data_IF_492927933268
#
_entry.id   IF_492927933268
#
_cell.length_a   1.000
_cell.length_b   1.000
_cell.length_c   1.000
_cell.angle_alpha   90.00
_cell.angle_beta   90.00
_cell.angle_gamma   90.00
#
_symmetry.space_group_name_H-M   'P 1'
#
loop_
_entity.id
_entity.type
_entity.pdbx_description
1 polymer ?
#
# COMPACT_ATOMS: atom_id res chain seq x y z
N UNK A 1 -18.27 4.81 8.83
CA UNK A 1 -20.19 4.46 7.91
C UNK A 1 -19.89 3.15 7.75
N UNK A 2 -19.01 3.16 6.53
CA UNK A 2 -18.88 1.63 5.74
C UNK A 2 -18.50 0.84 6.47
N UNK A 3 -17.54 0.65 7.37
CA UNK A 3 -17.24 -0.12 8.36
C UNK A 3 -18.63 -0.53 9.78
N UNK A 4 -19.29 0.41 9.48
CA UNK A 4 -20.53 0.10 10.27
C UNK A 4 -21.80 -0.14 9.75
N UNK A 5 -21.91 -0.71 8.57
CA UNK A 5 -23.03 -0.97 7.63
C UNK A 5 -22.25 -2.61 7.03
N UNK A 6 -21.56 -3.27 7.92
CA UNK A 6 -20.76 -4.50 7.86
C UNK A 6 -22.14 -5.30 7.58
N UNK A 7 -22.99 -5.79 8.00
CA UNK A 7 -24.19 -6.55 8.24
C UNK A 7 -25.01 -6.15 6.97
N UNK A 8 -25.37 -4.97 6.08
CA UNK A 8 -25.83 -4.62 4.73
C UNK A 8 -25.66 -3.90 3.84
N UNK A 9 -23.76 -4.15 3.69
CA UNK A 9 -23.22 -3.30 2.48
C UNK A 9 -22.51 -4.16 2.81
N UNK A 10 -21.81 -5.47 1.75
CA UNK A 10 -20.70 -6.27 1.13
C UNK A 10 -20.12 -5.33 0.24
N UNK A 11 -19.24 -4.07 0.69
CA UNK A 11 -18.98 -3.28 -0.24
C UNK A 11 -17.55 -2.88 -1.01
N UNK A 12 -16.68 -4.11 -1.15
CA UNK A 12 -15.86 -3.19 -2.58
C UNK A 12 -16.31 -2.94 -3.91
N UNK A 13 -17.50 -3.81 -4.33
CA UNK A 13 -17.89 -3.39 -5.77
C UNK A 13 -17.96 -2.27 -6.03
N UNK A 14 -18.68 -1.43 -5.21
CA UNK A 14 -19.12 0.10 -5.88
C UNK A 14 -18.11 0.75 -6.27
N UNK A 15 -16.89 0.91 -4.89
CA UNK A 15 -15.44 2.30 -5.12
C UNK A 15 -14.79 1.46 -6.58
N UNK A 16 -14.67 -0.29 -6.17
CA UNK A 16 -13.60 -0.66 -7.29
C UNK A 16 -14.27 -0.66 -8.81
N UNK A 17 -15.55 -0.92 -8.86
CA UNK A 17 -16.28 -0.64 -10.28
C UNK A 17 -15.95 0.95 -10.58
N UNK A 18 -16.40 1.83 -9.97
CA UNK A 18 -15.95 3.30 -10.05
C UNK A 18 -14.84 3.57 -10.45
N UNK A 19 -13.30 3.02 -9.94
CA UNK A 19 -12.34 3.31 -10.15
C UNK A 19 -12.17 2.73 -11.51
N UNK A 20 -12.47 1.43 -11.51
CA UNK A 20 -12.75 1.02 -13.03
C UNK A 20 -13.07 1.94 -14.22
N UNK A 21 -14.16 2.35 -14.05
CA UNK A 21 -14.90 3.13 -15.04
C UNK A 21 -14.14 4.19 -14.97
N UNK A 22 -13.27 5.07 -14.07
CA UNK A 22 -12.83 6.77 -13.99
C UNK A 22 -11.56 6.23 -14.77
N UNK A 23 -10.50 5.04 -14.25
CA UNK A 23 -8.96 4.73 -14.61
C UNK A 23 -8.64 3.73 -15.00
N UNK A 24 -9.87 2.84 -15.65
CA UNK A 24 -9.41 1.52 -16.81
C UNK A 24 -9.22 2.01 -17.57
N UNK A 25 -8.45 1.08 -18.32
CA UNK A 25 -7.73 1.13 -20.25
C UNK A 25 -9.25 0.75 -20.49
N UNK A 26 -9.57 1.48 -22.20
CA UNK A 26 -10.46 1.28 -22.93
C UNK A 26 -10.31 -0.27 -23.25
N UNK A 27 -9.05 -0.51 -23.60
CA UNK A 27 -8.84 -1.63 -24.51
C UNK A 27 -8.93 -3.06 -23.12
N UNK A 28 -8.91 -2.58 -21.41
CA UNK A 28 -9.40 -3.91 -20.60
C UNK A 28 -9.70 -2.68 -19.76
N UNK A 29 -10.51 -3.10 -18.83
CA UNK A 29 -11.17 -2.86 -17.62
C UNK A 29 -10.55 -3.01 -16.19
N UNK A 30 -9.56 -4.41 -16.74
CA UNK A 30 -8.81 -5.01 -15.66
C UNK A 30 -7.52 -4.21 -15.76
N UNK A 31 -6.91 -4.02 -16.57
CA UNK A 31 -6.08 -2.68 -16.62
C UNK A 31 -5.83 -1.06 -16.57
N UNK A 32 -5.35 -0.56 -15.82
CA UNK A 32 -5.52 0.71 -15.77
C UNK A 32 -4.84 1.43 -16.68
N UNK A 33 -5.57 2.59 -17.31
CA UNK A 33 -4.78 3.60 -17.91
C UNK A 33 -3.74 3.43 -17.56
N UNK A 34 -2.83 4.28 -18.50
CA UNK A 34 -1.71 5.21 -18.04
C UNK A 34 -1.64 6.70 -17.55
N UNK A 35 -1.15 6.68 -16.80
CA UNK A 35 -1.31 7.50 -16.00
C UNK A 35 -1.11 9.16 -16.04
N UNK A 36 -1.88 9.84 -16.10
CA UNK A 36 -1.79 11.59 -16.51
C UNK A 36 -2.28 12.64 -15.26
N UNK A 37 -1.26 12.99 -15.05
CA UNK A 37 -1.21 14.04 -13.52
C UNK A 37 -1.60 15.35 -13.46
N UNK A 38 -2.18 15.77 -14.92
CA UNK A 38 -2.65 17.08 -15.35
C UNK A 38 -4.03 17.38 -15.10
N UNK A 39 -4.95 16.44 -14.91
CA UNK A 39 -6.27 16.93 -13.75
C UNK A 39 -5.83 16.55 -12.45
N UNK A 40 -5.83 17.75 -11.77
CA UNK A 40 -5.46 17.62 -10.51
C UNK A 40 -6.77 16.97 -9.44
N UNK A 41 -8.16 17.40 -9.76
CA UNK A 41 -9.19 16.06 -9.60
C UNK A 41 -9.07 15.03 -9.46
N UNK A 42 -8.50 14.47 -10.74
CA UNK A 42 -8.98 12.98 -11.04
C UNK A 42 -7.44 12.53 -10.23
N UNK A 43 -6.05 13.17 -10.54
CA UNK A 43 -5.25 13.02 -9.54
C UNK A 43 -5.76 12.59 -7.89
N UNK A 44 -5.83 13.66 -7.34
CA UNK A 44 -6.80 13.27 -5.68
C UNK A 44 -7.57 12.02 -5.23
N UNK A 45 -8.66 12.18 -6.66
CA UNK A 45 -9.25 10.75 -6.44
C UNK A 45 -8.44 9.41 -6.83
N UNK A 46 -7.60 9.53 -7.22
CA UNK A 46 -7.00 8.20 -8.17
C UNK A 46 -6.28 7.83 -6.97
N UNK A 47 -5.44 9.02 -6.62
CA UNK A 47 -4.60 8.56 -4.80
C UNK A 47 -5.53 8.58 -3.69
N UNK A 48 -6.75 8.96 -3.25
CA UNK A 48 -7.25 8.67 -2.59
C UNK A 48 -8.12 7.41 -2.05
N UNK A 49 -8.77 6.92 -3.24
CA UNK A 49 -9.89 6.04 -3.54
C UNK A 49 -9.11 4.53 -2.94
N UNK A 50 -7.63 4.07 -3.64
CA UNK A 50 -7.00 2.98 -3.19
C UNK A 50 -6.73 3.19 -1.46
N UNK A 51 -6.73 4.28 -0.89
CA UNK A 51 -6.34 3.95 0.30
C UNK A 51 -7.66 3.67 1.29
N UNK A 52 -8.67 4.75 0.76
CA UNK A 52 -9.99 4.41 1.43
C UNK A 52 -10.52 3.04 1.56
N UNK A 53 -10.63 2.66 0.33
CA UNK A 53 -10.50 0.80 -0.17
C UNK A 53 -9.75 -0.02 1.09
N UNK A 54 -8.50 -0.01 1.17
CA UNK A 54 -7.71 -0.65 1.65
C UNK A 54 -8.05 -0.43 3.49
N UNK A 55 -8.74 0.66 3.87
CA UNK A 55 -9.50 0.54 5.33
C UNK A 55 -10.39 0.06 5.53
N UNK A 56 -11.20 -0.52 4.13
CA UNK A 56 -12.91 -1.05 4.44
C UNK A 56 -12.04 -2.91 5.13
N UNK A 57 -12.76 -2.93 6.40
CA UNK A 57 -13.31 -4.46 6.92
C UNK A 57 -14.71 -5.17 7.01
N UNK A 58 -14.52 -6.20 6.91
CA UNK A 58 -15.39 -7.00 6.66
C UNK A 58 -16.03 -7.39 8.41
N UNK A 59 -16.67 -7.78 8.66
CA UNK A 59 -17.23 -8.59 10.26
C UNK A 59 -15.89 -9.05 10.61
N UNK A 60 -15.33 -9.48 10.89
CA UNK A 60 -14.02 -10.60 11.34
C UNK A 60 -13.04 -9.66 11.99
N UNK A 61 -12.81 -8.17 10.99
CA UNK A 61 -11.93 -6.93 10.65
C UNK A 61 -10.73 -7.41 10.31
N UNK A 62 -11.09 -8.17 9.41
CA UNK A 62 -10.25 -8.63 7.69
C UNK A 62 -10.30 -7.59 6.30
N UNK A 63 -9.36 -7.05 6.28
CA UNK A 63 -9.54 -6.98 4.70
C UNK A 63 -9.70 -7.47 4.08
N UNK A 64 -10.29 -7.13 2.28
CA UNK A 64 -11.32 -8.24 1.73
C UNK A 64 -10.03 -8.36 0.44
N UNK A 65 -9.40 -10.18 0.28
CA UNK A 65 -8.48 -10.05 -0.22
C UNK A 65 -8.26 -9.85 -1.95
N UNK A 66 -10.15 -9.46 -2.42
CA UNK A 66 -10.08 -8.55 -3.93
C UNK A 66 -9.26 -7.40 -3.58
N UNK A 67 -9.28 -6.45 -2.17
CA UNK A 67 -8.77 -5.12 -2.51
C UNK A 67 -7.27 -5.63 -2.51
N UNK A 68 -7.10 -6.69 -2.04
CA UNK A 68 -5.07 -6.61 -1.85
C UNK A 68 -4.93 -7.01 -3.18
N UNK A 69 -5.58 -7.78 -4.01
CA UNK A 69 -5.33 -7.85 -5.21
C UNK A 69 -5.30 -6.95 -6.16
N UNK A 70 -6.19 -5.51 -6.05
CA UNK A 70 -6.48 -5.00 -6.96
C UNK A 70 -5.30 -3.70 -6.71
N UNK A 71 -4.71 -3.39 -5.06
CA UNK A 71 -3.79 -2.61 -5.24
C UNK A 71 -2.70 -3.48 -5.72
N UNK A 72 -2.47 -4.50 -5.66
CA UNK A 72 -1.17 -5.51 -6.25
C UNK A 72 -1.36 -5.37 -7.73
N UNK A 73 -2.05 -5.09 -8.50
CA UNK A 73 -2.27 -4.87 -9.86
C UNK A 73 -2.54 -3.47 -10.21
N UNK A 74 -2.83 -2.71 -9.34
CA UNK A 74 -1.78 -0.62 -9.34
C UNK A 74 -0.57 -0.99 -9.34
N UNK A 75 0.31 -1.93 -8.69
CA UNK A 75 1.58 -1.47 -8.70
C UNK A 75 2.30 -2.10 -9.94
N UNK A 76 1.62 -3.50 -10.23
CA UNK A 76 2.27 -4.24 -11.68
C UNK A 76 1.73 -3.08 -12.57
N UNK A 77 0.64 -2.71 -13.03
CA UNK A 77 0.23 -1.95 -14.12
C UNK A 77 0.26 -0.16 -14.13
N UNK A 78 1.73 -0.21 -12.73
CA UNK A 78 1.90 1.17 -12.82
C UNK A 78 3.04 1.76 -13.85
N UNK A 79 2.00 2.53 -15.19
CA UNK A 79 2.62 3.09 -16.44
C UNK A 79 2.53 4.60 -16.31
N UNK A 80 4.11 5.43 -16.11
CA UNK A 80 4.01 6.87 -15.96
C UNK A 80 4.81 7.07 -16.65
N UNK A 81 5.00 6.48 -18.00
CA UNK A 81 6.48 6.54 -19.22
C UNK A 81 5.10 7.76 -19.73
N UNK A 82 4.42 8.28 -20.08
CA UNK A 82 3.59 9.56 -20.60
C UNK A 82 3.47 10.47 -19.56
N UNK A 83 3.34 10.77 -18.18
CA UNK A 83 3.54 11.18 -17.15
C UNK A 83 4.54 12.50 -16.80
N UNK A 84 3.87 13.98 -17.27
CA UNK A 84 5.38 14.60 -17.15
C UNK A 84 5.62 14.89 -15.69
N UNK A 85 4.66 14.66 -14.71
CA UNK A 85 4.39 14.56 -13.48
C UNK A 85 5.04 13.92 -12.47
N UNK A 86 5.82 13.75 -11.26
CA UNK A 86 6.04 12.88 -10.62
C UNK A 86 5.55 12.31 -9.64
N UNK A 87 5.39 11.26 -9.73
CA UNK A 87 4.34 10.25 -9.41
C UNK A 87 4.88 9.77 -7.61
N UNK A 88 5.28 10.42 -7.19
CA UNK A 88 5.93 10.05 -5.93
C UNK A 88 5.00 10.17 -4.81
N UNK A 89 4.06 11.23 -4.35
CA UNK A 89 2.89 11.00 -3.41
C UNK A 89 1.97 10.07 -4.34
N UNK A 90 1.58 9.96 -4.69
CA UNK A 90 1.12 8.36 -5.32
C UNK A 90 1.54 7.56 -5.16
N UNK A 91 3.01 6.55 -5.87
CA UNK A 91 3.53 5.40 -4.97
C UNK A 91 3.34 5.18 -3.45
N UNK A 92 3.60 6.71 -3.13
CA UNK A 92 3.88 6.95 -1.61
C UNK A 92 2.25 6.33 -0.81
N UNK A 93 1.33 6.84 -1.27
CA UNK A 93 -0.37 6.72 -1.00
C UNK A 93 -0.46 5.28 -0.90
N UNK A 94 0.04 4.55 -2.37
CA UNK A 94 -0.41 2.87 -2.58
C UNK A 94 0.09 2.11 -1.16
N UNK A 95 1.34 2.58 -1.40
CA UNK A 95 2.56 1.67 -0.17
C UNK A 95 1.60 1.62 1.33
N UNK A 96 1.01 3.12 1.70
CA UNK A 96 0.22 3.61 2.65
C UNK A 96 -1.04 2.87 2.87
N UNK A 97 -1.60 2.29 1.62
CA UNK A 97 -2.97 1.68 1.30
C UNK A 97 -2.34 0.38 1.80
N UNK A 98 -1.70 -0.71 1.04
CA UNK A 98 -0.77 -1.91 1.26
C UNK A 98 -0.87 -1.86 3.34
N UNK A 99 -0.07 -1.18 3.41
CA UNK A 99 -0.20 -1.21 4.99
C UNK A 99 -1.37 -0.78 5.88
N UNK A 100 -2.11 -0.36 4.99
CA UNK A 100 -3.54 -0.57 5.71
C UNK A 100 -3.96 -1.52 5.54
N UNK A 101 -4.10 -2.35 4.41
CA UNK A 101 -4.86 -3.72 3.96
C UNK A 101 -4.22 -4.73 5.50
N UNK A 102 -3.07 -4.60 5.99
CA UNK A 102 -2.95 -5.17 6.94
C UNK A 102 -3.85 -5.33 7.97
N UNK A 103 -4.07 -7.34 8.71
CA UNK A 103 -4.29 -7.10 9.42
C UNK A 103 -3.86 -7.79 10.96
N UNK A 104 -3.90 -7.67 12.32
CA UNK A 104 -3.55 -7.91 13.52
C UNK A 104 -3.19 -9.62 13.55
N UNK A 105 -2.10 -9.86 13.94
CA UNK A 105 -2.51 -11.34 13.76
C UNK A 105 -2.72 -12.03 15.61
N UNK A 106 -4.05 -12.71 14.92
CA UNK A 106 -5.00 -12.88 16.01
C UNK A 106 -4.03 -13.97 16.91
N UNK A 107 -3.42 -14.79 16.27
CA UNK A 107 -2.56 -15.75 17.28
C UNK A 107 -1.05 -15.30 17.54
N UNK A 108 -1.09 -14.37 18.51
CA UNK A 108 0.12 -14.24 19.54
C UNK A 108 0.40 -15.59 20.95
N UNK A 109 0.25 -16.78 20.40
CA UNK A 109 0.71 -17.46 21.42
C UNK A 109 2.23 -17.41 21.97
N UNK A 110 2.46 -16.51 22.75
CA UNK A 110 3.51 -16.96 23.91
C UNK A 110 5.28 -17.42 23.38
N UNK A 111 5.52 -16.74 22.68
CA UNK A 111 7.33 -16.82 22.88
C UNK A 111 7.86 -18.00 21.42
N UNK A 112 6.84 -18.40 20.05
CA UNK A 112 7.36 -18.38 19.15
C UNK A 112 8.21 -16.97 18.32
N UNK A 113 9.71 -17.66 17.89
CA UNK A 113 10.29 -16.58 17.22
C UNK A 113 9.51 -16.38 15.58
N UNK A 114 9.32 -15.11 15.13
CA UNK A 114 9.02 -14.30 13.70
C UNK A 114 9.84 -14.84 13.32
N UNK A 115 9.38 -15.86 12.53
CA UNK A 115 10.36 -16.06 11.19
C UNK A 115 9.99 -15.36 9.63
N UNK A 116 10.44 -15.19 9.20
CA UNK A 116 10.01 -14.84 7.40
C UNK A 116 8.93 -15.94 7.01
N UNK A 117 9.70 -16.79 7.36
CA UNK A 117 8.62 -18.38 6.44
C UNK A 117 7.59 -18.34 7.06
N UNK A 118 6.86 -18.55 7.87
CA UNK A 118 5.53 -18.12 9.10
C UNK A 118 4.49 -16.94 8.52
N UNK A 119 5.32 -15.94 7.64
CA UNK A 119 4.05 -15.19 7.13
C UNK A 119 3.55 -15.79 6.56
N UNK A 120 1.85 -15.59 6.13
CA UNK A 120 1.24 -15.57 4.93
C UNK A 120 1.30 -15.32 3.83
N UNK A 121 1.08 -15.77 2.17
CA UNK A 121 1.84 -15.48 1.26
C UNK A 121 1.24 -13.77 0.49
N UNK A 122 0.01 -13.49 1.45
CA UNK A 122 -0.23 -11.83 1.10
C UNK A 122 1.00 -10.90 1.83
N UNK A 123 1.38 -10.86 3.17
CA UNK A 123 1.96 -10.65 3.76
C UNK A 123 3.25 -10.82 2.96
N UNK A 124 3.90 -11.82 2.91
CA UNK A 124 5.24 -11.88 2.01
C UNK A 124 5.37 -10.97 1.12
N UNK A 125 4.26 -11.04 0.22
CA UNK A 125 4.18 -10.36 -1.58
C UNK A 125 3.63 -8.49 -1.03
N UNK A 126 3.43 -7.88 0.40
CA UNK A 126 3.27 -6.91 0.54
C UNK A 126 4.51 -6.11 1.36
N UNK A 127 5.63 -7.18 2.00
CA UNK A 127 6.90 -6.82 2.32
C UNK A 127 7.85 -6.39 1.16
N UNK A 128 7.54 -7.59 0.14
CA UNK A 128 8.36 -7.84 -1.11
C UNK A 128 8.57 -6.79 -1.84
N UNK A 129 7.18 -5.74 -2.16
CA UNK A 129 6.81 -4.63 -2.93
C UNK A 129 7.37 -3.05 -2.29
N UNK A 130 7.03 -3.74 -0.37
CA UNK A 130 7.72 -2.72 -0.06
C UNK A 130 8.76 -2.29 0.15
N UNK A 131 9.70 -3.35 0.28
CA UNK A 131 11.07 -3.59 0.02
C UNK A 131 11.96 -3.23 -1.44
N UNK A 132 11.23 -3.60 -2.31
CA UNK A 132 10.86 -3.34 -3.69
C UNK A 132 11.80 -1.96 -3.91
N UNK A 133 10.45 -0.94 -3.58
CA UNK A 133 9.93 0.32 -3.20
C UNK A 133 11.46 1.05 -2.69
N UNK A 134 11.43 0.38 -1.59
CA UNK A 134 13.06 1.06 -0.76
C UNK A 134 14.38 1.32 -1.76
N UNK A 135 14.70 -0.23 -2.34
CA UNK A 135 15.74 -0.21 -2.85
C UNK A 135 15.59 0.22 -4.27
N UNK A 136 14.57 0.43 -4.75
CA UNK A 136 14.30 1.66 -5.92
C UNK A 136 14.71 2.87 -5.64
N UNK A 137 14.24 3.10 -4.79
CA UNK A 137 14.63 4.63 -4.01
C UNK A 137 16.13 4.70 -3.42
N UNK A 138 17.05 4.15 -3.45
CA UNK A 138 18.29 3.99 -3.15
C UNK A 138 18.76 4.60 -4.37
N UNK A 139 18.00 3.71 -5.38
CA UNK A 139 19.37 3.69 -7.18
C UNK A 139 18.40 5.48 -7.95
N UNK A 140 17.04 5.35 -7.34
CA UNK A 140 16.58 6.47 -8.24
C UNK A 140 15.86 7.21 -6.76
N UNK A 141 16.24 8.13 -5.90
CA UNK A 141 15.28 9.07 -5.21
C UNK A 141 14.18 9.83 -5.38
N UNK A 142 13.31 9.73 -4.80
CA UNK A 142 12.18 10.76 -5.14
C UNK A 142 12.40 12.14 -4.37
N UNK A 143 11.43 13.05 -4.48
CA UNK A 143 11.35 14.24 -3.40
C UNK A 143 11.70 14.09 -2.17
N UNK A 144 12.25 14.62 -1.45
CA UNK A 144 12.18 14.47 0.13
C UNK A 144 11.96 12.90 0.59
N UNK A 145 12.61 11.88 0.06
CA UNK A 145 12.33 10.56 0.13
C UNK A 145 10.77 10.10 0.32
N UNK A 146 10.27 10.37 -0.40
CA UNK A 146 8.03 10.35 0.42
C UNK A 146 8.24 8.87 0.19
N UNK A 147 8.68 8.28 -0.48
CA UNK A 147 8.21 7.09 -0.46
C UNK A 147 9.07 5.93 0.40
N UNK A 148 10.09 6.15 1.14
CA UNK A 148 11.08 5.36 2.05
C UNK A 148 10.23 5.91 3.30
N UNK A 149 9.73 7.06 3.87
CA UNK A 149 8.92 7.75 4.52
C UNK A 149 7.83 6.38 4.57
N UNK A 150 7.02 6.37 3.30
CA UNK A 150 5.86 5.70 3.58
C UNK A 150 6.07 3.97 3.57
N UNK A 151 7.34 3.76 3.16
CA UNK A 151 7.70 2.19 3.58
C UNK A 151 8.59 1.90 4.83
N UNK A 152 8.87 2.85 5.54
CA UNK A 152 9.15 2.86 7.29
C UNK A 152 8.05 2.74 7.83
N UNK A 153 6.58 3.57 7.67
CA UNK A 153 5.59 3.20 8.04
C UNK A 153 4.97 2.22 7.77
N UNK A 154 4.88 1.35 6.73
CA UNK A 154 4.08 -0.09 6.85
C UNK A 154 4.56 -1.01 7.60
N UNK A 155 6.54 -1.08 7.03
CA UNK A 155 7.39 -1.73 7.85
C UNK A 155 6.91 -1.69 9.46
N UNK A 156 7.02 -0.39 10.30
CA UNK A 156 6.30 -0.09 11.76
C UNK A 156 4.44 -1.01 12.11
N UNK A 157 4.11 -0.79 10.93
CA UNK A 157 3.10 -1.47 10.96
C UNK A 157 2.97 -2.68 11.05
N UNK A 158 3.66 -3.39 10.56
CA UNK A 158 3.93 -5.01 10.44
C UNK A 158 4.61 -5.39 11.51
N UNK A 159 6.00 -4.79 11.98
CA UNK A 159 5.83 -5.21 13.47
C UNK A 159 4.79 -4.98 14.87
N UNK A 160 4.46 -3.84 14.49
CA UNK A 160 3.13 -3.36 15.68
C UNK A 160 2.15 -4.51 15.43
N UNK A 161 1.85 -5.34 14.34
CA UNK A 161 0.78 -6.58 13.92
C UNK A 161 1.34 -8.09 14.27
N UNK A 162 2.86 -8.05 14.76
CA UNK A 162 3.44 -9.32 14.99
C UNK A 162 3.68 -10.04 13.80
N UNK A 163 3.82 -9.67 12.14
CA UNK A 163 4.31 -10.19 11.54
C UNK A 163 5.84 -9.97 10.95
N UNK A 164 6.21 -9.11 11.77
CA UNK A 164 7.51 -8.69 11.51
C UNK A 164 8.50 -8.97 12.92
N UNK A 165 9.40 -9.51 13.29
CA UNK A 165 9.86 -9.01 14.92
C UNK A 165 10.39 -7.49 15.21
N UNK A 166 10.37 -7.58 16.34
CA UNK A 166 10.29 -5.86 16.47
C UNK A 166 12.22 -5.16 16.37
N UNK A 167 12.76 -5.20 15.62
CA UNK A 167 14.16 -5.03 15.18
C UNK A 167 14.31 -3.59 15.12
N UNK A 168 14.83 -2.68 15.75
CA UNK A 168 15.19 -1.26 15.80
C UNK A 168 16.06 -1.23 14.39
N UNK A 169 17.35 -2.07 14.23
CA UNK A 169 17.92 -1.64 13.31
C UNK A 169 17.45 -0.92 12.16
N UNK A 170 16.29 -1.64 10.99
CA UNK A 170 16.75 -0.63 9.94
C UNK A 170 16.24 0.73 10.19
N UNK A 171 15.27 1.41 11.43
CA UNK A 171 14.70 2.75 11.74
C UNK A 171 16.20 3.39 12.09
N UNK A 172 17.28 2.58 12.61
CA UNK A 172 18.13 3.10 13.60
C UNK A 172 19.44 3.85 12.35
N UNK A 173 19.25 3.21 10.89
CA UNK A 173 20.01 3.04 9.77
C UNK A 173 19.65 4.54 9.12
N UNK A 174 18.28 4.74 9.09
CA UNK A 174 17.66 5.80 8.54
C UNK A 174 17.45 6.84 9.13
N UNK A 175 17.47 7.02 10.97
CA UNK A 175 17.83 8.02 11.37
C UNK A 175 19.51 8.45 11.75
N UNK A 176 20.52 7.84 11.17
CA UNK A 176 21.55 8.01 10.98
C UNK A 176 21.74 9.34 10.59
N UNK A 177 22.92 10.57 10.83
CA UNK A 177 23.38 11.42 10.00
C UNK A 177 23.50 11.74 8.82
N UNK A 178 23.15 12.60 8.26
CA UNK A 178 22.66 12.87 6.37
C UNK A 178 22.01 12.18 5.96
N UNK A 179 20.87 11.52 6.68
CA UNK A 179 19.61 11.24 5.66
C UNK A 179 18.67 12.40 5.82
N UNK A 180 17.43 12.33 4.78
CA UNK A 180 16.31 13.82 4.70
C UNK A 180 16.06 14.10 6.18
N UNK A 181 15.87 15.48 6.44
CA UNK A 181 14.54 15.63 7.85
C UNK A 181 14.02 14.79 7.73
N UNK A 182 12.76 14.50 6.75
CA UNK A 182 11.64 13.77 6.69
C UNK A 182 11.73 12.22 6.95
N UNK A 183 12.64 11.60 6.75
CA UNK A 183 12.79 10.03 7.19
C UNK A 183 13.39 9.67 8.66
#
# INVERSE_FOLDING_TARGET
>A
VANAMVGTWAGPPAMLAIFRKLFGSASCRRIIKQNNFTNFQHYFLQKTIPVAMAGLRNAHGICQPEVLAFLMDLFKYNDNSKNRYSDNYYRAALIEALGATVTPVISVQHGASITTDSLSIDTKAILEEVTRHLNLEKLLPCYKYTVSVACLKVIRILQKFGHLPSSPTIFKAYAEYGQFIDV
#
